data_IF_944594714674
#
_entry.id   IF_944594714674
#
_cell.length_a   1.000
_cell.length_b   1.000
_cell.length_c   1.000
_cell.angle_alpha   90.00
_cell.angle_beta   90.00
_cell.angle_gamma   90.00
#
_symmetry.space_group_name_H-M   'P 1'
#
loop_
_entity.id
_entity.type
_entity.pdbx_description
1 polymer ?
#
# COMPACT_ATOMS: atom_id res chain seq x y z
N UNK A 1 -0.19 18.73 23.28
CA UNK A 1 -0.22 18.47 22.83
C UNK A 1 -0.41 17.99 21.92
N UNK A 2 -0.56 18.05 21.38
CA UNK A 2 -0.90 17.67 20.94
C UNK A 2 -1.32 17.30 20.36
N UNK A 3 -2.00 16.41 20.47
CA UNK A 3 -1.94 15.83 19.72
C UNK A 3 -2.76 16.11 19.18
N UNK A 4 -3.59 16.24 19.67
CA UNK A 4 -4.13 16.04 18.80
C UNK A 4 -4.90 15.63 17.76
N UNK A 5 -4.67 16.35 17.51
CA UNK A 5 -5.16 15.46 17.13
C UNK A 5 -5.41 15.27 15.81
N UNK A 6 -5.86 14.95 16.14
CA UNK A 6 -5.91 14.09 15.44
C UNK A 6 -7.02 14.40 14.70
N UNK A 7 -6.58 15.20 13.90
CA UNK A 7 -8.02 15.50 12.90
C UNK A 7 -7.77 13.94 11.95
N UNK A 8 -9.41 13.57 11.79
CA UNK A 8 -9.29 12.43 11.25
C UNK A 8 -10.17 12.89 9.80
N UNK A 9 -8.69 12.61 9.25
CA UNK A 9 -8.99 13.10 7.76
C UNK A 9 -8.83 11.90 6.77
N UNK A 10 -9.79 12.15 6.11
CA UNK A 10 -9.98 10.62 5.23
C UNK A 10 -8.29 10.07 4.97
N UNK A 11 -7.63 8.56 4.96
CA UNK A 11 -6.42 8.12 4.77
C UNK A 11 -6.34 8.77 2.54
N UNK A 12 -5.36 9.30 2.94
CA UNK A 12 -4.96 9.43 1.30
C UNK A 12 -3.71 8.29 0.87
N UNK A 13 -4.19 7.72 0.29
CA UNK A 13 -3.05 6.51 -0.48
C UNK A 13 -2.77 6.04 -1.97
N UNK A 14 -1.42 5.78 -2.22
CA UNK A 14 -1.13 5.26 -3.37
C UNK A 14 -1.86 4.05 -3.96
N UNK A 15 -2.32 3.77 -4.89
CA UNK A 15 -2.70 2.58 -5.30
C UNK A 15 -1.99 1.74 -6.05
N UNK A 16 -1.35 0.68 -5.19
CA UNK A 16 -0.53 0.13 -5.83
C UNK A 16 -1.34 -1.47 -6.53
N UNK A 17 -0.82 -1.73 -7.48
CA UNK A 17 -1.10 -2.68 -8.66
C UNK A 17 -0.62 -3.44 -9.14
N UNK A 18 -0.67 -4.87 -8.58
CA UNK A 18 0.79 -5.92 -8.84
C UNK A 18 -0.11 -7.70 -9.40
N UNK A 19 -0.31 -6.98 -10.65
CA UNK A 19 -0.37 -8.94 -10.81
C UNK A 19 0.10 -9.37 -11.27
N UNK A 20 -0.13 -11.20 -11.78
CA UNK A 20 0.99 -11.74 -12.43
C UNK A 20 0.74 -12.98 -13.23
N UNK A 21 1.26 -13.03 -13.97
CA UNK A 21 1.10 -14.43 -15.07
C UNK A 21 1.53 -13.52 -16.20
N UNK A 22 0.22 -14.22 -16.91
CA UNK A 22 0.20 -14.23 -18.62
C UNK A 22 0.33 -12.47 -18.74
N UNK A 23 0.87 -11.98 -19.41
CA UNK A 23 0.95 -10.61 -19.56
C UNK A 23 0.18 -10.09 -20.64
N UNK A 24 -0.54 -11.41 -21.29
CA UNK A 24 -1.74 -10.66 -22.36
C UNK A 24 -3.07 -11.31 -21.36
N UNK A 25 -2.74 -11.53 -20.50
CA UNK A 25 -4.00 -10.69 -19.55
C UNK A 25 -3.74 -10.09 -18.13
N UNK A 26 -2.19 -9.34 -18.10
CA UNK A 26 -2.26 -8.37 -16.64
C UNK A 26 -3.14 -6.90 -17.07
N UNK A 27 -3.86 -6.57 -18.07
CA UNK A 27 -4.73 -5.59 -18.10
C UNK A 27 -5.94 -5.95 -17.55
N UNK A 28 -6.46 -7.11 -17.71
CA UNK A 28 -7.54 -7.54 -17.24
C UNK A 28 -7.51 -7.84 -15.95
N UNK A 29 -6.50 -8.26 -15.13
CA UNK A 29 -6.21 -8.67 -13.91
C UNK A 29 -6.28 -7.25 -13.30
N UNK A 30 -5.47 -6.52 -13.88
CA UNK A 30 -5.46 -5.14 -13.23
C UNK A 30 -6.64 -4.21 -13.05
N UNK A 31 -7.63 -4.53 -13.86
CA UNK A 31 -8.77 -3.40 -14.00
C UNK A 31 -9.81 -4.10 -13.18
N UNK A 32 -9.58 -5.30 -12.94
CA UNK A 32 -10.29 -6.14 -11.73
C UNK A 32 -9.91 -5.70 -10.18
N UNK A 33 -8.35 -5.68 -10.10
CA UNK A 33 -7.89 -5.82 -8.78
C UNK A 33 -8.10 -3.99 -8.80
N UNK A 34 -7.74 -3.22 -9.82
CA UNK A 34 -8.36 -1.48 -9.14
C UNK A 34 -10.04 -1.52 -8.69
N UNK A 35 -10.80 -2.23 -9.51
CA UNK A 35 -11.89 -2.19 -9.14
C UNK A 35 -12.03 -2.05 -7.66
N UNK A 36 -11.34 -3.57 -7.13
CA UNK A 36 -11.84 -4.48 -5.61
C UNK A 36 -10.83 -3.27 -4.91
N UNK A 37 -9.73 -2.86 -4.97
CA UNK A 37 -9.36 -1.91 -3.93
C UNK A 37 -10.28 0.09 -4.18
N UNK A 38 -10.79 0.11 -5.10
CA UNK A 38 -11.52 1.29 -5.20
C UNK A 38 -12.93 1.16 -4.76
N UNK A 39 -13.60 -0.18 -4.22
CA UNK A 39 -14.76 -0.15 -4.27
C UNK A 39 -14.87 -0.47 -2.27
N UNK A 40 -13.50 -0.95 -1.82
CA UNK A 40 -13.21 -1.12 -0.51
C UNK A 40 -12.46 0.32 -0.02
N UNK A 41 -12.10 1.25 -0.36
CA UNK A 41 -11.21 2.18 -0.31
C UNK A 41 -12.56 3.70 -0.07
N UNK A 42 -13.50 3.42 -0.99
CA UNK A 42 -14.50 3.58 -1.25
C UNK A 42 -15.50 4.00 0.19
N UNK A 43 -15.82 2.25 0.35
CA UNK A 43 -16.53 2.07 1.89
C UNK A 43 -16.04 2.64 2.98
N UNK A 44 -14.53 2.65 2.74
CA UNK A 44 -13.89 3.18 4.41
C UNK A 44 -13.18 4.10 4.34
N UNK A 45 -13.70 5.19 3.32
CA UNK A 45 -13.74 6.72 2.99
C UNK A 45 -11.57 6.69 2.83
N UNK A 46 -11.29 5.83 2.10
CA UNK A 46 -10.08 6.13 1.70
C UNK A 46 -9.66 7.24 0.41
N UNK A 47 -8.85 8.07 0.30
CA UNK A 47 -8.70 8.44 -0.72
C UNK A 47 -7.52 8.29 -1.77
N UNK A 48 -7.70 7.76 -3.13
CA UNK A 48 -6.86 7.59 -3.59
C UNK A 48 -6.23 8.66 -4.72
N UNK A 49 -4.88 8.67 -3.90
CA UNK A 49 -4.35 10.00 -5.04
C UNK A 49 -3.65 9.77 -5.72
N UNK A 50 -3.28 8.40 -6.02
CA UNK A 50 -2.45 8.40 -7.35
C UNK A 50 -2.63 6.81 -7.69
N UNK A 51 -1.60 6.05 -8.45
CA UNK A 51 -1.62 5.02 -8.67
C UNK A 51 -0.23 4.40 -9.06
N UNK A 52 0.25 3.42 -8.45
CA UNK A 52 1.43 2.69 -9.51
C UNK A 52 1.26 1.59 -9.54
N UNK A 53 1.87 0.66 -10.90
CA UNK A 53 1.42 -0.42 -11.04
C UNK A 53 3.03 -1.29 -11.73
N UNK A 54 3.03 -2.29 -11.36
CA UNK A 54 3.89 -3.07 -11.58
C UNK A 54 4.32 -3.52 -13.26
N UNK A 55 5.40 -3.28 -13.69
CA UNK A 55 5.75 -3.71 -14.97
C UNK A 55 5.81 -5.45 -15.16
N UNK A 56 4.99 -5.79 -15.49
CA UNK A 56 4.82 -7.10 -15.96
C UNK A 56 5.99 -7.78 -15.94
N UNK A 57 7.04 -7.11 -17.01
CA UNK A 57 8.40 -6.97 -17.52
C UNK A 57 9.63 -7.04 -16.33
N UNK A 58 9.42 -6.19 -15.59
CA UNK A 58 10.58 -5.94 -14.61
C UNK A 58 10.02 -6.10 -13.26
N UNK A 59 10.73 -7.38 -12.72
CA UNK A 59 10.89 -7.66 -11.37
C UNK A 59 11.19 -6.67 -10.52
N UNK A 60 12.22 -6.24 -10.82
CA UNK A 60 12.89 -5.22 -9.99
C UNK A 60 12.06 -3.66 -9.56
N UNK A 61 11.28 -3.28 -10.56
CA UNK A 61 10.19 -2.82 -10.38
C UNK A 61 9.51 -1.91 -9.17
N UNK A 62 9.32 -3.67 -8.36
CA UNK A 62 8.17 -3.50 -7.15
C UNK A 62 9.36 -2.83 -6.23
N UNK A 63 10.44 -2.99 -6.31
CA UNK A 63 11.39 -2.41 -5.17
C UNK A 63 11.54 -1.07 -5.37
N UNK A 64 11.68 -0.50 -6.38
CA UNK A 64 11.92 1.10 -6.75
C UNK A 64 10.49 1.55 -6.33
N UNK A 65 9.13 0.97 -6.31
CA UNK A 65 7.91 1.63 -6.35
C UNK A 65 7.59 1.94 -5.46
N UNK A 66 8.02 0.83 -4.23
CA UNK A 66 8.18 0.98 -2.85
C UNK A 66 8.54 1.83 -2.12
N UNK A 67 10.39 2.42 -2.74
CA UNK A 67 11.31 3.28 -2.11
C UNK A 67 10.64 5.08 -2.72
N UNK A 68 10.12 4.98 -3.80
CA UNK A 68 9.49 6.02 -4.34
C UNK A 68 7.96 6.41 -3.33
N UNK A 69 7.24 5.43 -3.02
CA UNK A 69 6.41 5.66 -2.34
C UNK A 69 6.82 6.23 -0.77
N UNK A 70 7.33 5.26 -0.06
CA UNK A 70 7.72 5.61 0.96
C UNK A 70 8.39 7.62 0.85
N UNK A 71 9.06 7.70 -0.21
CA UNK A 71 9.54 9.34 -0.16
C UNK A 71 8.42 9.94 -0.20
N UNK A 72 7.32 9.35 -0.92
CA UNK A 72 6.28 10.43 -0.70
C UNK A 72 5.60 10.41 0.48
N UNK A 73 5.15 9.69 0.92
CA UNK A 73 4.60 9.50 2.15
C UNK A 73 5.41 10.26 3.72
N UNK A 74 7.24 9.90 3.25
CA UNK A 74 8.09 11.15 4.06
C UNK A 74 7.66 12.59 3.91
N UNK A 75 7.37 12.56 3.05
CA UNK A 75 7.03 14.42 2.53
C UNK A 75 5.67 14.37 2.73
N UNK A 76 4.94 13.78 3.55
CA UNK A 76 3.33 13.68 3.49
C UNK A 76 2.28 13.93 2.52
N UNK A 77 3.12 13.60 1.05
CA UNK A 77 2.25 13.69 -0.22
C UNK A 77 0.97 12.97 0.22
N UNK A 78 1.65 11.40 0.33
CA UNK A 78 -0.07 10.65 0.99
C UNK A 78 0.33 9.82 2.44
N UNK A 79 -0.84 9.28 2.81
CA UNK A 79 -0.39 8.57 4.27
C UNK A 79 0.07 7.02 4.15
N UNK A 80 -0.36 6.44 2.88
CA UNK A 80 -0.29 5.11 2.69
C UNK A 80 -0.03 4.87 1.62
N UNK A 81 -0.11 3.44 1.71
CA UNK A 81 -0.25 2.37 0.35
C UNK A 81 -1.23 1.47 0.29
N UNK A 82 -2.14 1.40 -0.67
CA UNK A 82 -3.54 0.31 -0.02
C UNK A 82 -3.10 -0.75 -1.61
N UNK A 83 -3.14 -1.48 -0.84
CA UNK A 83 -2.81 -3.00 -2.62
C UNK A 83 -4.37 -4.23 -1.90
N UNK A 84 -4.34 -4.93 -3.16
CA UNK A 84 -5.56 -5.98 -2.88
C UNK A 84 -5.12 -7.14 -1.78
N UNK A 85 -3.82 -7.30 -1.61
CA UNK A 85 -3.26 -8.39 -0.74
C UNK A 85 -1.80 -8.67 -0.52
N UNK A 86 -1.50 -9.34 0.68
CA UNK A 86 0.17 -9.66 0.30
C UNK A 86 0.35 -9.62 -0.80
N UNK A 87 0.12 -10.34 -1.54
CA UNK A 87 0.79 -10.76 -2.51
C UNK A 87 1.29 -9.65 -3.65
N UNK A 88 0.60 -8.66 -3.84
CA UNK A 88 1.01 -7.56 -4.12
C UNK A 88 1.85 -7.19 -3.84
N UNK A 89 2.04 -7.24 -2.75
CA UNK A 89 3.37 -6.68 -2.29
C UNK A 89 4.43 -7.01 -2.40
N UNK A 90 4.66 -8.54 -2.13
CA UNK A 90 5.76 -9.42 -2.18
C UNK A 90 5.04 -10.92 -2.23
N UNK A 91 5.63 -11.98 -2.70
CA UNK A 91 5.15 -13.26 -2.48
C UNK A 91 6.36 -14.03 -1.37
N UNK A 92 7.53 -13.47 -1.20
CA UNK A 92 8.42 -13.74 -0.40
C UNK A 92 8.12 -13.11 0.84
N UNK A 93 7.43 -14.02 2.16
CA UNK A 93 7.40 -13.52 3.50
C UNK A 93 8.43 -12.19 4.10
N UNK A 94 9.79 -12.66 3.80
CA UNK A 94 10.77 -11.76 4.41
C UNK A 94 11.01 -10.60 3.74
N UNK A 95 10.47 -10.43 2.38
CA UNK A 95 10.46 -9.16 1.57
C UNK A 95 9.66 -8.32 1.94
N UNK A 96 8.28 -9.21 2.07
CA UNK A 96 6.92 -8.50 1.93
C UNK A 96 6.95 -7.37 3.19
N UNK A 97 7.80 -8.71 4.76
CA UNK A 97 8.17 -7.78 6.07
C UNK A 97 9.13 -6.41 6.23
N UNK A 98 9.88 -6.77 4.69
CA UNK A 98 10.72 -5.47 4.70
C UNK A 98 10.09 -3.87 3.92
N UNK A 99 9.18 -4.83 3.17
CA UNK A 99 8.25 -3.16 2.33
C UNK A 99 7.65 -2.49 3.26
N UNK A 100 6.63 -3.42 4.21
CA UNK A 100 6.04 -2.87 5.19
C UNK A 100 6.74 -2.02 6.47
N UNK A 101 7.93 -2.34 6.36
CA UNK A 101 8.49 -2.01 7.19
C UNK A 101 9.45 -0.59 6.77
N UNK A 102 9.70 -0.64 5.53
CA UNK A 102 10.08 0.41 4.91
C UNK A 102 8.86 1.60 4.63
N UNK A 103 7.74 0.88 4.46
CA UNK A 103 6.60 2.23 4.75
C UNK A 103 6.14 2.75 5.88
N UNK A 104 6.12 2.15 7.05
CA UNK A 104 5.87 2.09 8.41
C UNK A 104 6.84 3.06 8.97
N UNK A 105 8.47 3.11 8.63
CA UNK A 105 9.58 3.97 8.83
C UNK A 105 9.69 5.02 8.19
N UNK A 106 8.60 4.94 7.42
CA UNK A 106 8.56 6.40 6.30
C UNK A 106 7.53 7.56 7.13
N UNK A 107 6.42 6.53 8.38
CA UNK A 107 5.69 7.41 8.32
C UNK A 107 3.80 6.78 8.33
N UNK A 108 4.51 5.79 7.00
CA UNK A 108 2.63 5.78 6.22
C UNK A 108 2.37 4.45 7.27
N UNK A 109 1.43 3.54 6.41
CA UNK A 109 1.11 2.24 6.62
C UNK A 109 0.59 1.54 5.17
N UNK A 110 0.40 0.52 5.24
CA UNK A 110 0.19 -0.35 4.26
C UNK A 110 -1.61 -0.84 4.47
N UNK A 111 -2.33 -0.80 3.60
CA UNK A 111 -3.59 -1.34 3.50
C UNK A 111 -3.86 -2.34 2.52
N UNK A 112 -4.02 -3.29 3.14
CA UNK A 112 -3.99 -4.85 2.24
C UNK A 112 -6.04 -4.96 2.44
N UNK A 113 -6.51 -4.49 1.46
CA UNK A 113 -8.47 -5.19 1.35
C UNK A 113 -8.03 -6.43 1.62
N UNK A 114 -7.63 -7.53 1.97
CA UNK A 114 -7.82 -8.73 2.10
C UNK A 114 -7.27 -9.10 3.35
N UNK A 115 -6.66 -8.18 4.05
CA UNK A 115 -5.94 -8.87 4.99
C UNK A 115 -5.45 -7.79 6.04
N UNK A 116 -6.03 -6.68 5.76
CA UNK A 116 -6.35 -5.24 6.66
C UNK A 116 -5.12 -4.21 6.87
N UNK A 117 -4.78 -3.64 7.81
CA UNK A 117 -4.03 -2.81 8.30
C UNK A 117 -2.89 -3.72 8.23
N UNK A 118 -1.52 -3.44 8.12
CA UNK A 118 -0.44 -4.08 7.90
C UNK A 118 0.43 -3.24 8.67
N UNK A 119 0.96 -3.97 9.76
CA UNK A 119 1.70 -2.68 10.27
C UNK A 119 2.76 -3.89 10.77
N UNK A 120 3.92 -3.52 11.18
CA UNK A 120 4.98 -4.87 11.92
C UNK A 120 4.52 -4.32 13.59
N UNK A 121 3.75 -5.47 13.87
CA UNK A 121 2.81 -5.49 14.89
C UNK A 121 3.82 -5.63 16.38
N UNK A 122 4.52 -4.01 16.85
CA UNK A 122 5.39 -4.51 18.12
C UNK A 122 4.90 -3.38 18.59
N UNK A 123 5.26 -3.00 19.11
CA UNK A 123 4.88 -2.50 20.16
C UNK A 123 4.43 -1.85 20.28
N UNK A 124 3.86 -1.17 19.29
CA UNK A 124 3.64 0.61 19.69
C UNK A 124 1.96 -0.02 20.09
N UNK A 125 1.73 -1.36 20.15
CA UNK A 125 0.11 -1.02 20.41
C UNK A 125 0.55 -1.25 21.91
N UNK A 126 1.37 -1.54 22.67
CA UNK A 126 1.61 -1.75 23.75
C UNK A 126 1.75 -0.64 24.84
N UNK A 127 1.58 0.41 24.10
CA UNK A 127 1.33 1.73 24.93
C UNK A 127 -0.08 2.25 25.12
N UNK A 128 -0.53 2.00 25.15
CA UNK A 128 -1.23 2.50 25.00
C UNK A 128 -1.44 2.84 25.86
#
# INVERSE_FOLDING_TARGET
>A
MSRKKRVILPYECIMYLSTEGDIFKADYRETKQEKYIREYAKAHGIIIAGSMHRDALRMKAVDEHFLQMAKLISNNRVQGVIVANMKAVSRDVIDAYHKVGLINMAGGVIISVDEGLLKLGLKEEVYE
#
